data_IF_963068021562
#
_entry.id   IF_963068021562
#
_cell.length_a   1.000
_cell.length_b   1.000
_cell.length_c   1.000
_cell.angle_alpha   90.00
_cell.angle_beta   90.00
_cell.angle_gamma   90.00
#
_symmetry.space_group_name_H-M   'P 1'
#
loop_
_entity.id
_entity.type
_entity.pdbx_description
1 polymer ?
#
# COMPACT_ATOMS: atom_id res chain seq x y z
N UNK A 1 -3.35 12.29 14.43
CA UNK A 1 -2.22 12.04 13.75
C UNK A 1 -1.39 13.50 13.33
N UNK A 2 -2.21 14.57 12.96
CA UNK A 2 -1.08 15.69 12.47
C UNK A 2 -1.25 16.42 14.26
N UNK A 3 -1.91 16.48 15.42
CA UNK A 3 -1.86 17.35 16.46
C UNK A 3 -0.76 16.32 17.08
N UNK A 4 -0.27 15.00 16.98
CA UNK A 4 0.21 14.06 17.79
C UNK A 4 2.22 14.53 16.78
N UNK A 5 2.08 15.18 15.49
CA UNK A 5 3.22 15.37 14.63
C UNK A 5 3.45 16.74 15.13
N UNK A 6 2.40 17.75 15.24
CA UNK A 6 2.81 18.90 15.53
C UNK A 6 3.38 19.10 16.67
N UNK A 7 3.09 17.85 18.15
CA UNK A 7 3.30 18.16 19.32
C UNK A 7 4.35 18.42 19.54
N UNK A 8 5.14 17.35 18.58
CA UNK A 8 6.78 16.34 18.51
C UNK A 8 7.52 17.40 17.46
N UNK A 9 7.50 17.76 16.57
CA UNK A 9 7.85 18.74 15.67
C UNK A 9 7.50 19.93 15.26
N UNK A 10 7.78 20.36 16.75
CA UNK A 10 6.97 22.21 16.79
C UNK A 10 7.83 22.80 15.85
N UNK A 11 8.78 23.12 14.66
CA UNK A 11 9.34 23.48 13.99
C UNK A 11 8.85 23.08 12.38
N UNK A 12 8.28 22.51 12.67
CA UNK A 12 7.99 21.61 10.83
C UNK A 12 6.96 22.24 10.06
N UNK A 13 6.86 22.49 8.98
CA UNK A 13 5.69 22.85 8.17
C UNK A 13 4.91 21.94 7.79
N UNK A 14 3.64 21.44 8.11
CA UNK A 14 2.66 20.76 7.80
C UNK A 14 2.50 21.33 6.42
N UNK A 15 1.92 20.25 5.24
CA UNK A 15 1.25 20.17 3.90
C UNK A 15 0.38 18.65 3.80
N UNK A 16 -0.81 19.09 3.66
CA UNK A 16 -2.13 18.43 3.91
C UNK A 16 -2.49 18.29 2.23
N UNK A 17 -2.58 16.78 1.51
CA UNK A 17 -2.67 16.74 0.07
C UNK A 17 -4.44 15.48 0.26
N UNK A 18 -5.49 16.09 -0.53
CA UNK A 18 -6.60 15.15 -0.16
C UNK A 18 -7.24 13.69 -1.17
N UNK A 19 -6.24 14.28 -2.41
CA UNK A 19 -6.32 13.26 -3.23
C UNK A 19 -5.05 13.19 -4.06
N UNK A 20 -4.78 12.27 -4.47
CA UNK A 20 -3.53 11.79 -5.62
C UNK A 20 -2.89 12.78 -6.45
N UNK A 21 -3.45 13.79 -7.00
CA UNK A 21 -3.35 14.89 -7.85
C UNK A 21 -2.54 16.13 -7.05
N UNK A 22 -3.27 16.24 -5.83
CA UNK A 22 -2.88 17.63 -5.09
C UNK A 22 -1.45 16.94 -4.32
N UNK A 23 -0.99 15.76 -4.10
CA UNK A 23 -0.19 14.90 -3.48
C UNK A 23 1.23 15.42 -4.42
N UNK A 24 0.93 14.76 -5.60
CA UNK A 24 1.98 14.97 -7.02
C UNK A 24 2.07 16.37 -7.29
N UNK A 25 1.14 17.04 -7.15
CA UNK A 25 1.96 18.66 -7.61
C UNK A 25 2.46 19.02 -6.51
N UNK A 26 2.32 19.06 -5.03
CA UNK A 26 2.84 19.41 -4.18
C UNK A 26 4.48 18.46 -4.03
N UNK A 27 4.45 17.67 -4.06
CA UNK A 27 5.66 16.61 -4.50
C UNK A 27 6.33 17.28 -5.69
N UNK A 28 6.23 17.54 -6.34
CA UNK A 28 6.78 18.07 -7.66
C UNK A 28 7.48 19.98 -7.13
N UNK A 29 6.40 20.11 -6.76
CA UNK A 29 7.04 22.44 -6.47
C UNK A 29 7.44 21.93 -5.21
N UNK A 30 6.91 21.45 -4.18
CA UNK A 30 7.75 21.74 -2.63
C UNK A 30 8.93 21.43 -2.27
N UNK A 31 9.54 21.42 -1.48
CA UNK A 31 10.70 20.82 -1.01
C UNK A 31 10.47 19.65 0.73
N UNK A 32 9.94 18.49 0.95
CA UNK A 32 9.66 17.86 1.69
C UNK A 32 10.79 16.88 2.05
N UNK A 33 10.67 16.76 3.58
CA UNK A 33 11.82 15.64 4.31
C UNK A 33 11.65 14.48 3.67
N UNK A 34 9.98 14.26 4.41
CA UNK A 34 8.89 13.08 4.66
C UNK A 34 7.73 13.46 3.97
N UNK A 35 6.96 12.58 3.12
CA UNK A 35 6.28 12.34 2.81
C UNK A 35 5.20 10.88 3.55
N UNK A 36 4.07 11.44 4.00
CA UNK A 36 2.91 10.22 4.40
C UNK A 36 1.94 10.03 3.86
N UNK A 37 2.16 9.19 2.97
CA UNK A 37 0.88 8.39 2.02
C UNK A 37 0.25 7.58 2.53
N UNK A 38 -1.63 7.74 2.35
CA UNK A 38 -2.11 6.79 2.68
C UNK A 38 -2.77 5.92 1.35
N UNK A 39 -2.50 4.90 1.85
CA UNK A 39 -2.95 3.98 0.19
C UNK A 39 -4.41 4.03 -0.50
N UNK A 40 -5.43 3.78 0.78
CA UNK A 40 -6.90 4.00 0.45
C UNK A 40 -7.24 5.37 0.03
N UNK A 41 -6.80 5.92 -0.34
CA UNK A 41 -6.94 7.08 -1.40
C UNK A 41 -8.05 6.83 -2.25
N UNK A 42 -9.02 7.36 -2.74
CA UNK A 42 -10.37 7.50 -3.99
C UNK A 42 -9.15 7.93 -5.28
N UNK A 43 -9.86 6.90 -6.30
CA UNK A 43 -9.41 7.43 -7.45
C UNK A 43 -8.12 6.70 -7.90
N UNK A 44 -6.67 7.27 -7.95
CA UNK A 44 -5.59 6.39 -8.29
C UNK A 44 -5.21 5.41 -6.59
N UNK A 45 -4.67 4.64 -7.20
CA UNK A 45 -3.80 3.49 -6.14
C UNK A 45 -3.00 4.23 -5.63
N UNK A 46 -2.49 4.07 -4.27
CA UNK A 46 -1.32 4.76 -3.42
C UNK A 46 -0.09 4.56 -3.83
N UNK A 47 0.04 3.06 -4.77
CA UNK A 47 0.94 2.48 -5.29
C UNK A 47 1.52 3.28 -6.38
N UNK A 48 0.72 3.27 -6.94
CA UNK A 48 1.07 4.54 -8.55
C UNK A 48 1.46 5.39 -8.00
N UNK A 49 0.79 6.28 -7.51
CA UNK A 49 1.47 7.69 -6.68
C UNK A 49 2.84 7.22 -5.92
N UNK A 50 2.64 6.50 -5.15
CA UNK A 50 4.48 6.27 -4.95
C UNK A 50 5.45 5.74 -5.65
N UNK A 51 4.93 5.04 -6.75
CA UNK A 51 5.70 4.85 -8.09
C UNK A 51 6.31 6.52 -8.98
N UNK A 52 5.15 7.28 -9.25
CA UNK A 52 5.41 8.48 -9.83
C UNK A 52 5.89 9.26 -8.40
N UNK A 53 5.84 9.56 -7.55
CA UNK A 53 6.66 10.49 -6.46
C UNK A 53 7.85 9.73 -6.57
N UNK A 54 8.14 8.40 -6.81
CA UNK A 54 9.52 7.85 -6.20
C UNK A 54 10.40 8.72 -8.18
N UNK A 55 9.84 8.18 -8.99
CA UNK A 55 9.93 8.66 -9.97
C UNK A 55 10.89 10.36 -10.21
N UNK A 56 9.73 10.97 -9.75
CA UNK A 56 9.87 12.82 -10.08
C UNK A 56 10.91 13.01 -8.48
N UNK A 57 11.39 11.90 -7.75
CA UNK A 57 11.81 12.85 -6.15
C UNK A 57 12.53 11.56 -5.83
N UNK A 58 13.30 10.99 -6.35
CA UNK A 58 13.69 9.34 -5.88
C UNK A 58 14.35 9.50 -4.29
N UNK A 59 15.29 10.89 -3.90
CA UNK A 59 15.36 11.04 -2.26
C UNK A 59 14.31 11.41 -1.63
N UNK A 60 13.16 11.82 -2.00
CA UNK A 60 12.19 11.99 -0.71
C UNK A 60 11.53 10.75 -0.51
N UNK A 61 11.79 10.18 1.19
CA UNK A 61 11.41 9.30 1.94
C UNK A 61 9.90 9.79 1.53
N UNK A 62 9.61 8.31 1.42
CA UNK A 62 7.77 8.45 1.70
C UNK A 62 7.50 6.85 2.49
N UNK A 63 6.65 7.80 3.59
CA UNK A 63 6.33 6.90 4.16
C UNK A 63 5.01 6.11 4.43
N UNK A 64 4.57 4.92 4.39
CA UNK A 64 3.21 4.18 3.90
C UNK A 64 2.44 4.00 5.01
N UNK A 65 1.00 4.78 5.00
CA UNK A 65 0.17 4.31 6.33
C UNK A 65 -1.27 3.72 5.42
N UNK A 66 -1.47 2.49 6.32
CA UNK A 66 -2.73 1.53 5.44
C UNK A 66 -3.73 1.18 6.82
N UNK A 67 -5.23 0.93 6.03
CA UNK A 67 -5.61 -0.07 6.88
C UNK A 67 -5.29 -1.15 6.96
N UNK A 68 -4.67 -1.74 5.58
CA UNK A 68 -4.41 -3.41 5.70
C UNK A 68 -3.15 -4.01 6.87
N UNK A 69 -3.45 -4.98 7.20
CA UNK A 69 -2.13 -5.42 7.46
C UNK A 69 -0.49 -5.30 6.77
N UNK A 70 0.14 -5.84 7.40
CA UNK A 70 1.72 -6.46 7.30
C UNK A 70 1.90 -7.15 6.46
N UNK A 71 1.65 -7.32 5.44
CA UNK A 71 1.79 -8.22 4.49
C UNK A 71 2.35 -8.11 2.87
N UNK A 72 1.95 -9.29 2.03
CA UNK A 72 2.74 -9.18 0.96
C UNK A 72 2.60 -7.81 -0.14
N UNK A 73 1.44 -6.94 0.77
CA UNK A 73 1.30 -5.64 -0.36
C UNK A 73 2.03 -4.64 0.30
N UNK A 74 2.68 -4.81 1.77
CA UNK A 74 3.41 -3.60 2.41
C UNK A 74 4.57 -4.05 1.77
N UNK A 75 5.40 -5.29 1.31
CA UNK A 75 6.47 -5.82 0.38
C UNK A 75 6.54 -5.25 -0.95
N UNK A 76 5.13 -5.02 -1.74
CA UNK A 76 5.02 -4.75 -2.86
C UNK A 76 5.56 -3.14 -2.78
N UNK A 77 5.37 -2.71 -1.66
CA UNK A 77 5.09 -0.74 -1.46
C UNK A 77 6.48 -0.97 -1.59
N UNK A 78 7.47 -1.56 -0.30
CA UNK A 78 8.93 -1.62 -0.18
C UNK A 78 9.47 -1.55 -1.51
N UNK A 79 9.53 -2.57 -1.96
CA UNK A 79 9.81 -2.81 -3.50
C UNK A 79 9.82 -1.88 -4.21
N UNK A 80 8.51 -0.91 -4.18
CA UNK A 80 8.35 0.26 -5.13
C UNK A 80 8.88 1.58 -4.57
N UNK A 81 9.89 1.44 -2.96
CA UNK A 81 10.97 2.46 -3.29
C UNK A 81 10.02 2.90 -1.98
N UNK A 82 9.02 2.51 -1.58
CA UNK A 82 8.59 3.27 0.33
C UNK A 82 9.93 2.77 0.86
N UNK A 83 9.94 4.13 1.99
CA UNK A 83 10.91 4.10 3.25
C UNK A 83 10.76 3.15 3.79
N UNK A 84 8.96 3.16 4.18
CA UNK A 84 8.72 2.31 5.87
C UNK A 84 7.16 2.35 5.00
N UNK A 85 6.57 1.53 5.95
CA UNK A 85 4.82 0.92 5.90
C UNK A 85 4.70 0.60 7.27
N UNK A 86 3.47 1.41 7.62
CA UNK A 86 3.05 1.59 8.81
C UNK A 86 1.66 1.10 8.78
N UNK A 87 0.67 0.36 9.76
CA UNK A 87 -0.55 0.73 10.04
C UNK A 87 -1.07 1.55 10.42
N UNK A 88 -2.68 1.59 10.22
CA UNK A 88 -3.35 2.88 11.04
C UNK A 88 -3.65 2.65 12.45
N UNK A 89 -3.45 1.17 13.17
CA UNK A 89 -3.54 1.16 14.11
C UNK A 89 -2.67 1.41 15.04
N UNK A 90 -1.22 0.63 14.01
CA UNK A 90 0.18 0.65 14.47
C UNK A 90 0.09 2.02 15.06
N UNK A 91 0.00 3.71 14.07
CA UNK A 91 0.61 4.95 13.60
C UNK A 91 0.68 5.66 15.00
N UNK A 92 -0.21 5.65 15.98
CA UNK A 92 -0.73 5.85 17.21
C UNK A 92 1.03 6.14 17.92
N UNK A 93 1.46 4.94 18.03
CA UNK A 93 2.87 5.17 19.15
C UNK A 93 3.80 4.97 17.97
N UNK A 94 3.77 4.28 16.84
CA UNK A 94 5.04 4.29 16.39
C UNK A 94 5.74 5.43 14.91
N UNK A 95 4.44 6.37 14.82
CA UNK A 95 4.33 7.26 13.62
C UNK A 95 5.72 8.08 13.77
N UNK A 96 6.04 8.24 14.87
CA UNK A 96 6.94 9.96 15.54
C UNK A 96 8.52 9.21 14.99
N UNK A 97 8.76 7.67 15.59
CA UNK A 97 9.63 6.96 15.77
C UNK A 97 9.93 6.75 14.04
N UNK A 98 9.23 5.98 13.34
CA UNK A 98 9.00 5.63 12.05
C UNK A 98 9.92 6.97 11.31
N UNK A 99 9.05 8.39 11.27
CA UNK A 99 9.32 9.18 10.56
C UNK A 99 11.08 9.89 10.93
N UNK A 100 11.59 9.87 11.94
CA UNK A 100 12.85 10.38 12.69
C UNK A 100 13.53 9.46 11.84
N UNK A 101 13.07 8.07 11.69
CA UNK A 101 14.44 6.75 10.95
C UNK A 101 14.22 7.01 9.86
N UNK A 102 12.96 7.26 9.32
CA UNK A 102 13.33 7.89 7.48
C UNK A 102 13.81 8.75 6.98
N UNK A 103 13.42 9.84 7.83
CA UNK A 103 14.46 11.16 7.56
C UNK A 103 16.16 11.12 7.64
N UNK A 104 16.28 10.27 8.76
CA UNK A 104 17.74 9.83 9.06
C UNK A 104 18.35 8.93 7.79
N UNK A 105 17.55 8.28 6.77
CA UNK A 105 17.78 8.41 5.33
C UNK A 105 17.19 6.14 5.81
N UNK A 106 16.91 6.17 7.01
CA UNK A 106 17.04 4.98 7.25
C UNK A 106 15.73 4.11 6.41
N UNK A 107 15.15 2.91 7.09
CA UNK A 107 14.14 2.19 6.55
C UNK A 107 13.27 1.70 7.86
N UNK A 108 11.58 2.34 7.93
CA UNK A 108 10.95 1.55 8.85
C UNK A 108 10.02 0.62 8.25
N UNK A 109 10.25 -0.48 9.13
CA UNK A 109 9.50 -1.79 8.83
C UNK A 109 9.51 -2.57 10.19
N UNK A 110 7.95 -3.25 10.76
CA UNK A 110 8.13 -4.11 11.92
C UNK A 110 8.65 -4.96 11.92
N UNK A 111 9.68 -5.60 13.11
CA UNK A 111 9.70 -7.14 12.89
C UNK A 111 9.31 -8.17 12.38
N UNK A 112 8.31 -8.40 12.37
CA UNK A 112 7.15 -8.98 11.92
C UNK A 112 7.00 -8.73 9.64
N UNK A 113 7.24 -7.90 9.61
CA UNK A 113 7.36 -7.63 7.76
C UNK A 113 8.96 -7.92 8.00
N UNK A 114 10.01 -7.96 8.40
CA UNK A 114 11.36 -8.06 8.36
C UNK A 114 11.51 -9.54 8.16
N UNK A 115 10.63 -10.55 9.05
CA UNK A 115 10.90 -11.68 9.02
C UNK A 115 10.13 -12.31 7.93
N UNK A 116 9.05 -11.92 7.18
CA UNK A 116 8.89 -12.03 6.03
C UNK A 116 9.24 -11.87 4.85
N UNK A 117 9.91 -10.35 5.24
CA UNK A 117 11.31 -10.18 3.74
C UNK A 117 12.01 -10.89 3.84
N UNK A 118 13.10 -11.56 4.93
CA UNK A 118 13.64 -12.42 4.99
C UNK A 118 13.80 -13.42 4.30
N UNK A 119 11.79 -14.08 4.87
CA UNK A 119 11.66 -15.70 3.62
C UNK A 119 11.45 -15.30 2.54
N UNK A 120 11.24 -14.26 1.64
CA UNK A 120 11.07 -14.26 0.45
C UNK A 120 12.54 -14.21 -0.35
N UNK A 121 13.88 -14.05 0.43
CA UNK A 121 15.20 -14.04 -0.06
C UNK A 121 15.08 -15.47 -0.19
N UNK A 122 14.79 -16.63 0.42
CA UNK A 122 15.30 -17.82 0.34
C UNK A 122 14.04 -18.58 -0.75
N UNK A 123 13.13 -18.16 -1.28
CA UNK A 123 12.48 -18.53 -1.99
C UNK A 123 13.03 -18.17 -3.69
N UNK A 124 13.81 -19.44 -4.20
CA UNK A 124 14.54 -19.13 -5.61
C UNK A 124 13.34 -20.11 -6.33
N UNK A 125 11.45 -19.37 -6.04
CA UNK A 125 10.75 -20.07 -6.82
C UNK A 125 10.31 -19.57 -7.60
N UNK A 126 9.78 -19.84 -8.92
CA UNK A 126 9.01 -19.56 -9.72
C UNK A 126 7.80 -18.26 -9.24
N UNK A 127 8.32 -16.79 -9.94
CA UNK A 127 7.25 -15.98 -9.50
C UNK A 127 5.89 -16.41 -8.78
N UNK A 128 4.90 -16.18 -7.85
CA UNK A 128 3.86 -16.76 -8.09
C UNK A 128 2.72 -15.77 -8.71
N UNK A 129 2.24 -16.46 -9.37
CA UNK A 129 1.10 -15.78 -10.31
C UNK A 129 0.30 -14.49 -10.21
N UNK A 130 0.38 -14.24 -9.00
CA UNK A 130 -0.44 -13.30 -8.45
C UNK A 130 0.64 -12.06 -8.38
N UNK A 131 2.14 -12.27 -8.54
CA UNK A 131 2.77 -11.13 -8.62
C UNK A 131 2.80 -10.45 -10.12
N UNK A 132 2.01 -11.45 -10.95
CA UNK A 132 1.49 -10.44 -12.83
C UNK A 132 0.54 -9.68 -12.85
N UNK A 133 -0.45 -9.58 -11.82
CA UNK A 133 -1.49 -8.84 -11.02
C UNK A 133 -0.59 -7.28 -10.99
N UNK A 134 -1.23 -6.63 -11.90
CA UNK A 134 -1.16 -5.17 -11.65
C UNK A 134 -1.32 -4.59 -10.08
N UNK A 135 -0.95 -3.50 -9.46
CA UNK A 135 -1.51 -3.33 -8.05
C UNK A 135 -3.00 -2.90 -7.65
N UNK A 136 -3.77 -2.70 -8.84
CA UNK A 136 -5.34 -2.68 -8.54
C UNK A 136 -5.81 -4.30 -8.73
N UNK A 137 -5.42 -5.02 -9.35
CA UNK A 137 -6.21 -6.50 -9.58
C UNK A 137 -5.55 -7.22 -8.57
N UNK A 138 -4.60 -6.98 -7.78
CA UNK A 138 -3.81 -8.02 -6.84
C UNK A 138 -4.26 -7.14 -5.29
N UNK A 139 -4.75 -5.59 -5.22
CA UNK A 139 -5.70 -4.86 -4.05
C UNK A 139 -7.37 -5.79 -3.95
N UNK A 140 -7.48 -6.12 -5.61
CA UNK A 140 -9.11 -6.63 -5.68
C UNK A 140 -9.00 -8.05 -5.33
N UNK A 141 -7.61 -8.80 -5.93
CA UNK A 141 -7.76 -10.21 -5.41
C UNK A 141 -7.77 -10.29 -3.97
N UNK A 142 -7.40 -9.52 -3.17
CA UNK A 142 -7.59 -9.44 -1.33
C UNK A 142 -8.75 -9.30 -0.76
N UNK A 143 -9.48 -8.17 -1.36
CA UNK A 143 -10.65 -8.16 -1.06
C UNK A 143 -11.50 -8.80 -1.58
N UNK A 144 -11.73 -9.45 -2.53
CA UNK A 144 -12.30 -10.89 -3.06
C UNK A 144 -11.87 -11.56 -1.99
N UNK A 145 -10.61 -11.56 -2.16
CA UNK A 145 -9.64 -13.11 -0.79
C UNK A 145 -10.70 -12.94 0.59
N UNK A 146 -10.92 -12.02 1.05
CA UNK A 146 -11.14 -11.02 2.67
C UNK A 146 -13.11 -11.47 2.52
N UNK A 147 -13.85 -11.65 1.44
CA UNK A 147 -14.90 -12.16 1.17
C UNK A 147 -15.84 -10.90 0.65
N UNK A 148 -15.22 -9.57 0.62
CA UNK A 148 -15.93 -8.77 0.05
C UNK A 148 -16.78 -8.68 -1.46
N UNK A 149 -18.15 -8.13 -1.63
CA UNK A 149 -18.41 -8.15 -3.02
C UNK A 149 -17.76 -6.52 -3.71
N UNK A 150 -18.39 -7.15 -4.87
CA UNK A 150 -18.07 -6.59 -6.04
C UNK A 150 -18.61 -4.93 -5.44
N UNK A 151 -19.45 -4.92 -5.19
CA UNK A 151 -20.49 -3.66 -5.09
C UNK A 151 -19.47 -3.10 -3.89
N UNK A 152 -18.87 -3.82 -2.55
CA UNK A 152 -18.67 -2.96 -1.35
C UNK A 152 -17.56 -2.70 -2.01
N UNK A 153 -16.46 -3.82 -2.19
CA UNK A 153 -15.61 -3.13 -2.94
C UNK A 153 -15.25 -1.88 -3.92
N UNK A 154 -16.31 -1.81 -4.87
CA UNK A 154 -16.85 -0.76 -5.85
C UNK A 154 -16.82 0.98 -4.66
N UNK A 155 -17.58 0.53 -3.53
CA UNK A 155 -17.89 2.09 -2.64
C UNK A 155 -16.57 2.38 -1.72
N UNK A 156 -15.79 0.96 -1.49
CA UNK A 156 -14.74 1.25 -0.71
C UNK A 156 -13.83 2.27 -1.17
N UNK A 157 -13.67 1.97 -2.02
CA UNK A 157 -12.46 2.45 -3.07
C UNK A 157 -12.72 3.64 -3.83
N UNK A 158 -14.14 3.82 -3.51
CA UNK A 158 -14.61 4.94 -4.59
C UNK A 158 -14.52 5.28 -5.95
N UNK A 159 -14.87 3.89 -6.37
CA UNK A 159 -15.12 3.60 -7.83
C UNK A 159 -16.75 3.04 -8.39
N UNK A 160 -16.71 2.64 -9.91
CA UNK A 160 -17.97 2.14 -10.31
C UNK A 160 -17.81 0.58 -10.47
N UNK A 161 -18.67 -0.09 -9.97
CA UNK A 161 -19.24 -1.24 -10.27
C UNK A 161 -18.60 -1.87 -11.39
N UNK A 162 -18.78 -1.12 -12.43
CA UNK A 162 -18.39 -1.56 -13.46
C UNK A 162 -16.76 -1.45 -14.06
N UNK A 163 -16.61 -0.72 -13.51
CA UNK A 163 -14.42 -0.74 -13.05
C UNK A 163 -14.36 -1.91 -11.93
N UNK A 164 -14.62 -2.18 -10.88
CA UNK A 164 -13.99 -3.45 -10.13
C UNK A 164 -14.94 -4.76 -10.72
N UNK A 165 -15.68 -4.51 -12.11
CA UNK A 165 -16.02 -5.28 -12.39
C UNK A 165 -14.58 -6.00 -13.65
N UNK A 166 -14.34 -4.93 -14.20
CA UNK A 166 -13.52 -4.92 -15.29
C UNK A 166 -11.87 -5.08 -15.04
N UNK A 167 -11.71 -4.87 -13.71
CA UNK A 167 -10.52 -5.42 -12.81
C UNK A 167 -10.56 -6.83 -12.40
N UNK A 168 -11.59 -7.05 -11.88
CA UNK A 168 -11.91 -8.81 -11.94
C UNK A 168 -11.73 -9.61 -12.57
N UNK A 169 -12.39 -9.04 -14.14
CA UNK A 169 -12.25 -10.03 -15.40
C UNK A 169 -10.96 -10.30 -15.45
N UNK A 170 -10.62 -9.27 -15.11
CA UNK A 170 -8.74 -8.92 -15.92
C UNK A 170 -7.90 -10.02 -14.69
N UNK A 171 -8.27 -10.01 -13.76
CA UNK A 171 -7.93 -10.86 -12.53
C UNK A 171 -7.68 -12.42 -12.88
N UNK A 172 -9.11 -12.56 -12.88
CA UNK A 172 -9.75 -13.71 -13.40
C UNK A 172 -8.91 -14.38 -14.49
N UNK A 173 -8.48 -13.86 -15.54
CA UNK A 173 -7.81 -14.18 -16.86
C UNK A 173 -6.09 -14.12 -16.49
N UNK A 174 -5.94 -13.70 -16.12
CA UNK A 174 -4.44 -13.12 -15.66
C UNK A 174 -4.03 -14.50 -14.59
N UNK A 175 -4.75 -14.89 -13.66
CA UNK A 175 -4.63 -16.00 -12.67
C UNK A 175 -4.93 -17.60 -13.01
N UNK A 176 -5.43 -17.12 -14.23
CA UNK A 176 -6.40 -18.38 -14.82
C UNK A 176 -7.70 -19.16 -13.70
N UNK A 177 -8.17 -17.99 -13.22
CA UNK A 177 -9.46 -18.82 -12.42
C UNK A 177 -10.95 -18.25 -12.66
N UNK A 178 -11.98 -19.27 -12.47
CA UNK A 178 -13.50 -18.98 -13.30
C UNK A 178 -14.04 -18.56 -12.46
N UNK A 179 -13.70 -18.10 -11.14
CA UNK A 179 -14.59 -17.53 -9.85
C UNK A 179 -14.35 -16.74 -9.25
N UNK A 180 -14.84 -16.07 -8.11
CA UNK A 180 -14.41 -15.85 -7.07
C UNK A 180 -14.23 -16.75 -5.77
N UNK A 181 -14.52 -17.87 -6.03
CA UNK A 181 -14.46 -18.93 -4.94
C UNK A 181 -12.76 -19.43 -4.98
N UNK A 182 -12.55 -19.41 -6.07
CA UNK A 182 -11.43 -19.69 -6.30
C UNK A 182 -10.28 -18.35 -6.25
N UNK A 183 -10.33 -17.53 -6.52
CA UNK A 183 -9.73 -16.32 -5.96
C UNK A 183 -9.56 -16.51 -4.18
N UNK A 184 -10.83 -16.68 -3.71
CA UNK A 184 -10.70 -16.84 -2.16
C UNK A 184 -9.60 -17.93 -1.97
N UNK A 185 -9.88 -19.04 -2.32
CA UNK A 185 -9.14 -20.33 -1.76
C UNK A 185 -7.72 -19.82 -2.00
N UNK A 186 -7.38 -19.35 -3.40
CA UNK A 186 -5.93 -19.11 -3.79
C UNK A 186 -5.17 -17.54 -2.68
N UNK A 187 -6.37 -16.96 -2.87
CA UNK A 187 -5.70 -15.92 -1.33
C UNK A 187 -5.64 -16.28 0.06
N UNK A 188 -6.04 -17.27 0.51
CA UNK A 188 -6.03 -18.17 2.09
C UNK A 188 -4.60 -19.05 1.92
N UNK A 189 -4.24 -19.44 0.82
CA UNK A 189 -3.87 -20.61 0.55
C UNK A 189 -2.26 -19.99 0.50
N UNK A 190 -2.38 -18.80 0.00
CA UNK A 190 -0.90 -18.04 -0.15
C UNK A 190 -0.88 -17.19 0.66
N UNK A 191 -1.51 -16.79 1.91
CA UNK A 191 -1.69 -15.98 2.77
C UNK A 191 -2.05 -14.79 2.69
N UNK A 192 -2.33 -14.40 1.55
CA UNK A 192 -2.97 -12.94 0.83
C UNK A 192 -3.41 -12.20 1.72
N UNK A 193 -4.62 -12.82 2.55
CA UNK A 193 -5.28 -12.66 3.80
C UNK A 193 -5.68 -13.37 4.50
N UNK A 194 -5.85 -12.46 5.84
CA UNK A 194 -5.73 -13.55 7.75
C UNK A 194 -7.19 -14.42 7.53
N UNK A 195 -6.74 -15.55 7.92
CA UNK A 195 -8.03 -16.43 8.28
C UNK A 195 -8.81 -15.41 9.22
N UNK A 196 -10.16 -15.66 9.22
CA UNK A 196 -10.51 -15.15 10.32
C UNK A 196 -11.48 -16.11 10.80
#
# INVERSE_FOLDING_TARGET
>A
MKLILADRFKKSVFGEARNAHEALTRASKEKWDVMILDITMPGRSGLEVLREIKRMRPKLPVLVLSMHPEDQFAVRLLKAGAAGYLTKESAGDELVGAIEKVVAGGRYVSPALAERMASYLDIDVQKPPHERLSDREFLILRMIGSGKTVSQIAKELSLSVKTISTYRARLLEKMDMKNNAEVTHYAIQNQLVNRR
#
